data_IF_155775395640
#
_entry.id   IF_155775395640
#
_cell.length_a   1.000
_cell.length_b   1.000
_cell.length_c   1.000
_cell.angle_alpha   90.00
_cell.angle_beta   90.00
_cell.angle_gamma   90.00
#
_symmetry.space_group_name_H-M   'P 1'
#
loop_
_entity.id
_entity.type
_entity.pdbx_description
1 polymer ?
#
# COMPACT_ATOMS: atom_id res chain seq x y z
N UNK A 1 7.06 15.28 -0.53
CA UNK A 1 6.44 15.75 1.08
C UNK A 1 6.30 14.26 1.47
N UNK A 2 6.06 13.84 2.88
CA UNK A 2 5.73 12.39 3.50
C UNK A 2 4.53 12.93 4.16
N UNK A 3 3.48 12.27 4.24
CA UNK A 3 2.06 12.43 4.94
C UNK A 3 1.80 11.15 5.63
N UNK A 4 1.28 10.96 6.42
CA UNK A 4 1.36 9.63 7.28
C UNK A 4 -0.06 9.79 7.80
N UNK A 5 -1.12 8.73 7.23
CA UNK A 5 -2.78 9.07 7.58
C UNK A 5 -2.92 7.46 8.54
N UNK A 6 -3.36 8.42 9.70
CA UNK A 6 -3.49 6.93 10.65
C UNK A 6 -5.30 7.13 11.39
N UNK A 7 -5.84 5.30 11.38
CA UNK A 7 -6.75 6.09 12.11
C UNK A 7 -7.53 4.31 11.60
N UNK A 8 -8.77 3.76 12.66
CA UNK A 8 -9.38 2.49 12.75
C UNK A 8 -10.06 2.70 10.98
N UNK A 9 -10.20 1.02 11.50
CA UNK A 9 -11.07 0.22 10.14
C UNK A 9 -12.41 1.16 9.99
N UNK A 10 -12.79 1.82 8.91
CA UNK A 10 -13.96 2.39 8.59
C UNK A 10 -13.81 4.08 8.90
N UNK A 11 -12.45 4.50 9.50
CA UNK A 11 -12.17 5.71 10.01
C UNK A 11 -11.87 6.95 8.30
N UNK A 12 -12.44 6.64 7.20
CA UNK A 12 -12.37 7.57 6.00
C UNK A 12 -10.94 7.63 5.92
N UNK A 13 -9.83 7.04 6.48
CA UNK A 13 -8.46 6.99 5.77
C UNK A 13 -8.39 6.86 3.78
N UNK A 14 -8.71 5.88 3.48
CA UNK A 14 -8.70 5.72 1.85
C UNK A 14 -9.89 6.59 1.17
N UNK A 15 -10.72 7.23 2.12
CA UNK A 15 -11.14 8.39 1.87
C UNK A 15 -10.41 9.77 1.54
N UNK A 16 -9.99 9.90 2.68
CA UNK A 16 -8.65 11.61 2.30
C UNK A 16 -7.90 10.88 1.54
N UNK A 17 -7.15 10.02 1.75
CA UNK A 17 -6.07 9.00 0.50
C UNK A 17 -6.39 9.64 -0.86
N UNK A 18 -7.70 9.09 -1.11
CA UNK A 18 -8.07 9.31 -2.81
C UNK A 18 -8.83 10.77 -2.91
N UNK A 19 -9.33 11.56 -1.59
CA UNK A 19 -9.79 12.93 -1.61
C UNK A 19 -8.37 13.67 -2.39
N UNK A 20 -7.32 13.56 -1.55
CA UNK A 20 -6.07 14.07 -2.19
C UNK A 20 -5.50 13.78 -3.68
N UNK A 21 -5.74 12.67 -3.72
CA UNK A 21 -5.51 11.91 -5.37
C UNK A 21 -6.30 12.54 -6.41
N UNK A 22 -7.10 13.00 -6.14
CA UNK A 22 -8.28 13.81 -7.21
C UNK A 22 -8.02 15.20 -7.04
N UNK A 23 -7.41 16.03 -6.09
CA UNK A 23 -6.60 16.97 -6.51
C UNK A 23 -5.50 17.22 -7.14
N UNK A 24 -4.85 16.51 -7.70
CA UNK A 24 -3.26 16.41 -8.51
C UNK A 24 -3.79 16.39 -9.92
N UNK A 25 -3.32 16.92 -10.86
CA UNK A 25 -2.80 17.21 -12.17
C UNK A 25 -1.83 16.07 -12.53
N UNK A 26 -0.81 16.05 -11.89
CA UNK A 26 0.44 14.81 -12.34
C UNK A 26 0.22 13.66 -11.66
N UNK A 27 1.11 12.67 -12.30
CA UNK A 27 0.97 11.43 -12.04
C UNK A 27 0.96 10.94 -10.72
N UNK A 28 -0.52 10.05 -10.67
CA UNK A 28 -0.89 9.02 -9.32
C UNK A 28 -0.68 7.80 -9.69
N UNK A 29 0.44 7.98 -8.51
CA UNK A 29 0.81 6.31 -8.27
C UNK A 29 -0.20 5.57 -7.40
N UNK A 30 -0.59 4.14 -7.28
CA UNK A 30 -1.15 3.95 -6.19
C UNK A 30 -1.23 1.95 -6.43
N UNK A 31 -1.23 1.70 -4.89
CA UNK A 31 -1.41 0.30 -5.14
C UNK A 31 -2.77 -0.21 -4.85
N UNK A 32 -3.88 0.43 -4.44
CA UNK A 32 -5.14 0.50 -4.99
C UNK A 32 -5.65 1.28 -5.94
N UNK A 33 -6.87 0.35 -6.49
CA UNK A 33 -7.71 0.69 -7.86
C UNK A 33 -8.01 2.33 -7.49
N UNK A 34 -7.84 3.26 -8.47
CA UNK A 34 -8.13 4.57 -8.67
C UNK A 34 -8.68 4.68 -9.88
N UNK A 35 -9.92 5.62 -9.97
CA UNK A 35 -10.71 5.54 -10.96
C UNK A 35 -10.51 7.20 -11.47
N UNK A 36 -9.50 7.73 -12.20
CA UNK A 36 -8.38 8.49 -12.43
C UNK A 36 -7.76 8.78 -13.68
N UNK A 37 -8.12 9.72 -14.36
CA UNK A 37 -7.31 9.69 -15.64
C UNK A 37 -6.11 9.21 -15.65
N UNK A 38 -5.10 9.99 -14.85
CA UNK A 38 -3.69 10.30 -14.75
C UNK A 38 -3.17 8.85 -13.73
N UNK A 39 -4.24 8.30 -13.47
CA UNK A 39 -3.70 7.28 -12.16
C UNK A 39 -2.85 5.93 -13.09
N UNK A 40 -1.83 5.45 -12.01
CA UNK A 40 -0.75 4.77 -12.78
C UNK A 40 -0.86 3.57 -11.22
N UNK A 41 -0.97 2.27 -11.64
CA UNK A 41 -0.72 1.26 -10.91
C UNK A 41 0.92 1.28 -10.19
N UNK A 42 0.71 1.11 -9.04
CA UNK A 42 2.11 0.83 -8.04
C UNK A 42 2.59 -0.12 -7.60
N UNK A 43 3.41 -0.82 -8.68
CA UNK A 43 4.11 -2.25 -7.86
C UNK A 43 4.77 -2.54 -7.48
N UNK A 44 6.06 -3.48 -7.35
CA UNK A 44 6.87 -4.16 -6.89
C UNK A 44 8.15 -3.91 -7.93
N UNK A 45 7.40 -3.92 -8.84
CA UNK A 45 8.13 -3.99 -9.94
C UNK A 45 9.07 -2.37 -10.19
N UNK A 46 7.84 -1.21 -10.02
CA UNK A 46 8.45 -0.14 -10.10
C UNK A 46 9.18 0.60 -8.72
N UNK A 47 9.12 -0.07 -7.85
CA UNK A 47 10.31 0.24 -6.85
C UNK A 47 11.56 -0.33 -7.03
N UNK A 48 11.66 -2.02 -7.44
CA UNK A 48 12.94 -2.38 -8.45
C UNK A 48 13.09 -1.35 -9.22
N UNK A 49 12.73 -0.75 -10.05
CA UNK A 49 12.97 0.09 -10.89
C UNK A 49 12.57 1.52 -10.86
N UNK A 50 13.22 1.97 -9.65
CA UNK A 50 12.52 3.82 -9.23
C UNK A 50 12.71 4.32 -10.57
N UNK A 51 13.71 4.70 -11.28
CA UNK A 51 13.48 5.45 -12.34
C UNK A 51 12.66 5.71 -13.02
N UNK A 52 11.70 4.93 -12.99
CA UNK A 52 9.84 4.68 -13.31
C UNK A 52 9.36 5.93 -12.47
N UNK A 53 9.90 6.07 -11.33
CA UNK A 53 8.99 6.78 -10.19
C UNK A 53 9.64 8.05 -10.19
N UNK A 54 9.12 8.91 -11.31
CA UNK A 54 9.96 10.13 -11.15
C UNK A 54 8.30 11.51 -11.35
N UNK A 55 8.36 12.21 -10.69
CA UNK A 55 7.91 13.15 -10.66
C UNK A 55 5.86 13.08 -10.33
N UNK A 56 5.98 13.28 -9.27
CA UNK A 56 4.30 12.57 -8.89
C UNK A 56 3.89 12.75 -7.17
N UNK A 57 2.80 12.19 -7.19
CA UNK A 57 2.25 11.66 -6.15
C UNK A 57 1.91 9.86 -5.70
N UNK A 58 2.32 9.58 -4.84
CA UNK A 58 1.73 8.11 -3.98
C UNK A 58 1.27 8.10 -2.90
N UNK A 59 0.04 6.94 -3.41
CA UNK A 59 -0.55 6.88 -2.24
C UNK A 59 -0.94 5.24 -2.05
N UNK A 60 -0.31 5.18 -0.99
CA UNK A 60 -0.52 3.54 -0.66
C UNK A 60 -1.49 3.08 0.43
N UNK A 61 -2.46 2.60 -0.04
CA UNK A 61 -3.55 2.43 1.33
C UNK A 61 -2.88 0.82 1.87
N UNK A 62 -2.64 0.71 3.19
CA UNK A 62 -2.24 -0.02 3.66
C UNK A 62 -0.70 -0.29 4.03
N UNK A 63 0.01 0.67 4.30
CA UNK A 63 1.46 0.98 3.40
C UNK A 63 2.18 0.07 4.27
N UNK A 64 1.40 -0.61 5.65
CA UNK A 64 2.36 -1.59 6.25
C UNK A 64 2.52 -2.61 5.69
N UNK A 65 2.34 -3.24 4.43
CA UNK A 65 2.39 -3.96 3.60
C UNK A 65 3.32 -4.39 2.96
N UNK A 66 4.15 -3.16 3.10
CA UNK A 66 5.17 -2.42 2.34
C UNK A 66 6.22 -1.86 3.49
N UNK A 67 6.42 -1.35 4.27
CA UNK A 67 7.06 -0.83 5.52
C UNK A 67 6.60 -1.13 6.70
N UNK A 68 6.54 -2.67 7.06
CA UNK A 68 6.43 -3.16 8.40
C UNK A 68 8.03 -3.15 9.33
N UNK A 69 7.28 -2.34 10.69
CA UNK A 69 8.16 -2.21 11.53
C UNK A 69 9.17 -3.54 12.41
N UNK A 70 8.72 -4.52 12.30
CA UNK A 70 9.01 -5.90 12.48
C UNK A 70 9.95 -6.49 11.40
N UNK A 71 9.48 -5.69 10.32
CA UNK A 71 10.83 -6.81 9.08
C UNK A 71 11.34 -5.65 8.53
N UNK A 72 12.15 -4.73 9.12
CA UNK A 72 12.62 -3.74 8.79
C UNK A 72 14.22 -3.92 7.81
N UNK A 73 14.42 -5.27 8.43
CA UNK A 73 15.88 -5.76 7.14
C UNK A 73 15.41 -6.01 6.04
N UNK A 74 13.86 -6.86 5.84
CA UNK A 74 13.80 -7.00 4.64
C UNK A 74 14.03 -6.24 3.28
N UNK A 75 14.32 -6.56 2.08
CA UNK A 75 14.72 -5.96 1.28
C UNK A 75 13.65 -5.59 0.50
N UNK A 76 12.31 -5.66 0.48
CA UNK A 76 11.11 -4.26 -0.02
C UNK A 76 11.17 -3.42 1.10
N UNK A 77 10.95 -3.12 2.31
CA UNK A 77 11.14 -2.33 3.36
C UNK A 77 12.07 -1.74 3.08
N UNK A 78 13.60 -2.04 2.71
CA UNK A 78 14.76 -1.11 2.50
C UNK A 78 14.40 -0.44 1.13
N UNK A 79 13.91 -1.05 0.43
CA UNK A 79 14.34 -0.37 -0.86
C UNK A 79 12.88 0.72 -1.26
N UNK A 80 11.58 0.19 -0.08
CA UNK A 80 10.76 1.36 0.43
C UNK A 80 11.11 2.51 1.11
N UNK A 81 12.18 2.46 2.11
CA UNK A 81 12.67 3.26 2.88
C UNK A 81 14.04 3.96 2.03
N UNK A 82 14.69 3.68 1.09
CA UNK A 82 15.26 4.49 0.15
C UNK A 82 14.87 5.35 -0.70
N UNK A 83 13.03 4.78 -1.08
CA UNK A 83 12.34 5.89 -1.97
C UNK A 83 12.19 6.83 -1.24
N UNK A 84 11.85 6.62 0.54
CA UNK A 84 11.30 7.60 0.82
C UNK A 84 12.48 8.63 1.11
N UNK A 85 13.81 8.31 1.31
CA UNK A 85 14.92 9.17 1.41
C UNK A 85 14.65 9.99 0.13
N UNK A 86 14.69 9.17 -0.90
CA UNK A 86 15.51 10.17 -2.55
C UNK A 86 14.33 11.24 -2.78
N UNK A 87 12.49 10.92 -1.94
CA UNK A 87 11.27 11.28 -2.79
C UNK A 87 11.42 12.99 -2.74
N UNK A 88 12.46 13.59 -2.63
CA UNK A 88 12.38 15.09 -3.00
C UNK A 88 13.73 15.02 -3.85
N UNK A 89 14.60 14.33 -4.50
CA UNK A 89 15.46 14.40 -5.86
C UNK A 89 14.19 14.17 -6.74
N UNK A 90 13.61 12.99 -6.27
CA UNK A 90 12.74 12.40 -7.71
C UNK A 90 11.20 13.37 -8.16
N UNK A 91 10.94 14.35 -7.04
CA UNK A 91 10.24 15.24 -6.65
C UNK A 91 8.53 14.34 -6.32
N UNK A 92 8.76 13.36 -5.82
CA UNK A 92 7.15 12.68 -5.32
C UNK A 92 6.94 13.41 -3.57
N UNK A 93 5.58 13.24 -3.76
CA UNK A 93 4.83 13.39 -2.32
C UNK A 93 4.23 12.23 -2.24
N UNK A 94 4.58 11.57 -0.83
CA UNK A 94 3.79 10.37 -0.69
C UNK A 94 3.05 10.34 0.55
N UNK A 95 2.11 9.77 0.47
CA UNK A 95 0.73 9.60 0.95
C UNK A 95 0.48 7.74 1.36
N UNK A 96 0.56 7.98 2.77
CA UNK A 96 0.51 6.04 3.33
C UNK A 96 -0.40 5.92 4.35
N UNK A 97 -1.25 5.01 4.20
CA UNK A 97 -2.60 4.82 5.45
C UNK A 97 -1.56 3.82 6.33
N UNK A 98 -2.10 3.99 7.20
CA UNK A 98 -2.00 3.00 8.37
C UNK A 98 -2.68 2.85 9.30
N UNK A 99 -2.99 1.93 10.43
CA UNK A 99 -4.22 1.15 11.48
C UNK A 99 -3.10 1.74 12.74
N UNK A 100 -1.90 1.67 12.31
CA UNK A 100 -1.35 1.90 13.95
C UNK A 100 -0.14 2.48 13.53
N UNK A 101 0.38 3.66 14.04
CA UNK A 101 1.60 4.46 13.94
C UNK A 101 2.75 3.35 14.50
N UNK A 102 2.44 2.82 15.57
CA UNK A 102 3.79 1.32 15.98
C UNK A 102 3.75 0.27 14.94
N UNK A 103 3.03 0.23 13.78
CA UNK A 103 3.83 -0.67 12.72
C UNK A 103 4.67 -0.34 11.64
N UNK A 104 4.61 1.01 11.54
CA UNK A 104 5.12 1.76 10.67
C UNK A 104 7.08 1.68 10.98
N UNK A 105 7.85 1.08 9.96
CA UNK A 105 9.06 1.25 10.17
C UNK A 105 9.56 2.47 10.63
N UNK A 106 10.40 2.65 11.80
CA UNK A 106 11.03 3.46 12.24
C UNK A 106 11.38 5.01 11.87
N UNK A 107 11.89 4.52 10.53
CA UNK A 107 12.68 5.53 9.65
C UNK A 107 11.54 6.07 8.49
N UNK A 108 10.56 5.44 8.16
CA UNK A 108 9.26 6.30 7.57
C UNK A 108 8.84 7.24 8.66
N UNK A 109 8.55 6.91 9.89
CA UNK A 109 8.12 7.76 10.85
C UNK A 109 8.51 9.19 11.09
N UNK A 110 10.10 8.81 11.36
CA UNK A 110 11.03 10.07 11.42
C UNK A 110 10.87 10.85 10.46
N UNK A 111 10.87 10.69 9.03
CA UNK A 111 10.57 11.12 8.20
C UNK A 111 9.11 11.65 7.66
N UNK A 112 7.95 11.61 8.78
CA UNK A 112 6.60 11.95 8.24
C UNK A 112 6.42 12.86 8.67
N UNK A 113 6.57 14.50 7.63
CA UNK A 113 6.09 15.87 7.56
C UNK A 113 4.71 15.94 8.45
N UNK A 114 4.13 15.08 7.75
CA UNK A 114 2.95 15.67 8.51
C UNK A 114 1.91 14.04 9.08
N UNK A 115 1.23 14.17 10.05
CA UNK A 115 0.70 13.08 10.30
C UNK A 115 -0.99 13.49 10.20
N UNK A 116 -2.09 12.62 9.81
CA UNK A 116 -3.34 12.90 9.36
C UNK A 116 -4.31 11.75 10.71
N UNK A 117 -4.69 12.34 11.61
CA UNK A 117 -5.36 11.26 12.29
C UNK A 117 -6.99 11.43 11.66
N UNK A 118 -7.34 10.12 11.78
CA UNK A 118 -8.77 9.99 11.15
C UNK A 118 -9.83 8.96 12.09
N UNK A 119 -10.71 10.15 12.63
CA UNK A 119 -11.89 9.16 13.40
C UNK A 119 -13.21 9.17 12.82
N UNK A 120 -13.97 8.08 12.66
CA UNK A 120 -15.26 8.67 12.38
C UNK A 120 -16.18 8.44 13.67
N UNK A 121 -17.37 9.03 13.74
CA UNK A 121 -18.19 9.12 14.49
C UNK A 121 -19.45 9.09 14.32
N UNK A 122 -19.41 7.53 14.04
CA UNK A 122 -20.81 7.08 14.20
C UNK A 122 -21.62 7.22 15.00
N UNK A 123 -21.88 7.80 15.18
CA UNK A 123 -23.25 8.31 16.29
C UNK A 123 -24.25 8.35 15.28
N UNK A 124 -25.61 7.35 15.44
CA UNK A 124 -26.79 7.26 14.74
C UNK A 124 -27.44 8.31 14.17
N UNK A 125 -27.65 9.44 14.14
CA UNK A 125 -27.64 10.28 12.60
C UNK A 125 -26.97 11.06 11.72
N UNK A 126 -26.02 11.13 12.26
CA UNK A 126 -24.89 12.21 11.24
C UNK A 126 -23.64 11.30 10.82
N UNK A 127 -23.33 10.44 9.97
CA UNK A 127 -21.90 10.06 9.38
C UNK A 127 -21.28 11.31 8.99
N UNK A 128 -19.96 11.31 10.11
CA UNK A 128 -19.08 12.16 9.57
C UNK A 128 -17.54 11.47 9.41
N UNK A 129 -16.69 12.41 8.88
CA UNK A 129 -15.52 11.98 8.62
C UNK A 129 -14.42 13.00 9.48
N UNK A 130 -13.84 12.78 10.83
CA UNK A 130 -12.87 13.98 11.53
C UNK A 130 -11.48 13.40 11.22
N UNK A 131 -10.80 14.85 10.83
CA UNK A 131 -9.27 15.02 10.49
C UNK A 131 -8.67 16.06 11.01
N UNK A 132 -7.86 15.15 12.06
CA UNK A 132 -6.84 15.84 12.50
C UNK A 132 -5.36 16.11 12.16
N UNK A 133 -5.27 16.68 11.36
CA UNK A 133 -3.92 17.68 10.52
C UNK A 133 -2.84 18.16 11.69
N UNK A 134 -1.49 17.28 11.32
CA UNK A 134 -0.47 17.81 12.37
C UNK A 134 0.63 17.59 11.55
N UNK A 135 1.11 18.99 11.18
CA UNK A 135 2.52 19.59 10.89
C UNK A 135 3.46 19.76 11.96
N UNK A 136 4.35 18.13 11.84
CA UNK A 136 5.78 17.91 12.87
C UNK A 136 6.31 19.36 12.25
N UNK A 137 6.64 19.90 11.11
CA UNK A 137 7.98 20.87 10.92
C UNK A 137 7.40 22.02 11.58
N UNK A 138 6.26 22.44 11.28
CA UNK A 138 5.13 23.78 12.13
C UNK A 138 5.21 23.62 13.59
N UNK A 139 4.86 22.53 13.90
CA UNK A 139 4.23 22.28 15.21
C UNK A 139 2.61 22.70 15.22
N UNK A 140 2.02 22.59 13.93
CA UNK A 140 0.80 23.48 13.78
C UNK A 140 -0.10 22.05 13.95
N UNK A 141 -0.99 22.04 14.83
CA UNK A 141 -2.35 21.12 14.59
C UNK A 141 -4.08 21.89 14.54
N UNK A 142 -4.45 21.44 13.41
CA UNK A 142 -5.74 21.70 12.85
C UNK A 142 -6.79 20.90 12.69
N UNK A 143 -7.84 20.72 12.63
CA UNK A 143 -8.92 19.61 12.66
C UNK A 143 -10.59 20.22 11.43
N UNK A 144 -10.24 19.16 11.12
CA UNK A 144 -11.62 19.34 9.44
C UNK A 144 -12.37 18.15 9.63
N UNK A 145 -13.33 18.25 9.16
CA UNK A 145 -14.62 17.22 8.52
C UNK A 145 -14.99 17.58 7.47
N UNK A 146 -15.31 15.83 7.24
CA UNK A 146 -15.80 16.18 5.59
C UNK A 146 -17.43 15.00 5.77
N UNK A 147 -18.56 16.04 5.96
CA UNK A 147 -19.86 15.21 5.91
C UNK A 147 -19.89 14.29 4.98
N UNK A 148 -20.65 13.23 5.38
CA UNK A 148 -20.71 11.94 4.57
C UNK A 148 -21.34 12.02 3.10
N UNK A 149 -22.18 13.69 2.95
CA UNK A 149 -22.90 13.67 1.90
C UNK A 149 -22.11 14.22 1.22
N UNK A 150 -20.87 14.49 1.49
CA UNK A 150 -19.71 15.73 0.70
C UNK A 150 -18.64 13.97 0.15
N UNK A 151 -18.50 13.21 1.23
CA UNK A 151 -17.54 12.34 1.24
C UNK A 151 -18.29 10.89 -0.02
N UNK A 152 -19.85 10.89 -0.08
CA UNK A 152 -20.13 10.22 -1.26
C UNK A 152 -19.74 10.39 -2.63
N UNK A 153 -19.22 11.63 -2.83
CA UNK A 153 -18.53 12.04 -4.48
C UNK A 153 -17.56 11.56 -4.51
N UNK A 154 -16.66 11.19 -3.39
CA UNK A 154 -15.34 10.96 -3.76
C UNK A 154 -15.67 8.76 -4.01
N UNK A 155 -16.24 8.46 -3.06
CA UNK A 155 -16.49 6.86 -3.09
C UNK A 155 -16.55 6.29 -4.72
N UNK A 156 -16.84 7.24 -5.44
CA UNK A 156 -17.07 6.88 -7.17
C UNK A 156 -15.52 6.29 -7.20
N UNK A 157 -14.63 7.28 -6.79
CA UNK A 157 -12.90 7.13 -7.57
C UNK A 157 -12.62 6.04 -7.12
N UNK A 158 -12.75 4.82 -5.84
CA UNK A 158 -12.23 3.39 -5.53
C UNK A 158 -13.15 3.03 -4.84
N UNK A 159 -12.40 1.62 -4.84
CA UNK A 159 -13.07 0.47 -4.16
C UNK A 159 -12.90 0.06 -2.77
N UNK A 160 -14.13 0.76 -1.78
CA UNK A 160 -13.60 0.84 -0.63
C UNK A 160 -13.33 -0.99 -0.17
N UNK A 161 -14.04 -1.87 -0.58
CA UNK A 161 -13.66 -3.59 -0.27
C UNK A 161 -12.54 -4.26 -1.20
N UNK A 162 -12.14 -3.01 -1.77
CA UNK A 162 -11.01 -3.60 -2.19
C UNK A 162 -9.66 -4.53 -1.17
N UNK A 163 -9.21 -5.60 -1.39
CA UNK A 163 -8.42 -6.50 -0.91
C UNK A 163 -6.89 -6.40 -0.72
N UNK A 164 -6.15 -5.50 -0.03
CA UNK A 164 -4.95 -5.11 -0.69
C UNK A 164 -4.04 -6.36 -0.57
N UNK A 165 -3.57 -6.89 -1.44
CA UNK A 165 -3.01 -8.04 -1.02
C UNK A 165 -1.48 -7.70 -0.48
N UNK A 166 -0.91 -9.09 0.85
CA UNK A 166 0.57 -8.81 1.22
C UNK A 166 1.30 -8.83 -0.12
N UNK A 167 2.73 -8.36 -0.15
CA UNK A 167 3.41 -8.63 -1.41
C UNK A 167 4.19 -10.20 -1.08
N UNK A 168 4.67 -10.78 0.14
CA UNK A 168 4.72 -12.33 0.52
C UNK A 168 3.72 -13.14 0.81
N UNK A 169 2.34 -13.00 0.23
CA UNK A 169 1.38 -14.00 0.52
C UNK A 169 1.75 -15.36 -0.19
N UNK A 170 2.31 -15.94 -1.19
CA UNK A 170 2.51 -17.06 -1.78
C UNK A 170 3.68 -17.82 -0.55
N UNK A 171 4.86 -16.89 -0.41
CA UNK A 171 6.15 -17.29 0.56
C UNK A 171 5.37 -17.49 1.99
N UNK A 172 4.56 -16.96 2.44
CA UNK A 172 3.91 -17.11 3.95
C UNK A 172 2.53 -18.43 3.83
N UNK A 173 2.20 -18.23 2.65
CA UNK A 173 1.30 -19.44 2.26
C UNK A 173 2.33 -20.70 2.42
N UNK A 174 3.35 -20.68 1.70
CA UNK A 174 4.30 -22.17 1.44
C UNK A 174 4.92 -22.11 3.08
N UNK A 175 5.02 -21.39 4.08
CA UNK A 175 5.92 -21.20 4.89
C UNK A 175 4.83 -22.25 6.23
N UNK A 176 3.24 -22.08 6.17
CA UNK A 176 2.18 -22.32 6.57
C UNK A 176 2.00 -23.73 6.19
N UNK A 177 1.94 -23.95 4.90
CA UNK A 177 1.86 -25.39 4.10
C UNK A 177 2.82 -26.20 4.54
N UNK A 178 4.10 -25.97 4.83
CA UNK A 178 5.37 -26.68 5.43
C UNK A 178 4.83 -27.58 6.81
N UNK A 179 4.15 -26.89 7.69
CA UNK A 179 3.81 -27.77 8.69
C UNK A 179 2.35 -28.49 8.34
N UNK A 180 1.73 -28.69 7.35
CA UNK A 180 0.57 -29.45 6.55
C UNK A 180 1.07 -30.18 4.96
N UNK A 181 1.82 -31.21 5.52
CA UNK A 181 1.75 -32.15 4.28
C UNK A 181 0.70 -32.45 2.97
N UNK A 182 -0.54 -32.40 3.90
CA UNK A 182 -1.59 -32.83 2.69
C UNK A 182 -2.14 -31.62 1.98
N UNK A 183 -1.83 -30.29 2.86
CA UNK A 183 -2.33 -29.01 2.34
C UNK A 183 -1.11 -29.01 0.89
N UNK A 184 0.28 -28.72 0.97
CA UNK A 184 1.35 -28.99 0.57
C UNK A 184 0.80 -29.78 -0.79
N UNK A 185 1.12 -30.75 -0.41
CA UNK A 185 0.85 -31.87 -1.75
C UNK A 185 -0.70 -31.55 -2.68
N UNK A 186 -1.92 -30.95 -2.12
CA UNK A 186 -2.55 -30.84 -2.88
C UNK A 186 -2.53 -28.92 -3.82
N UNK A 187 -1.33 -28.15 -2.69
CA UNK A 187 -0.98 -27.33 -3.65
C UNK A 187 -0.05 -27.16 -4.77
N UNK A 188 0.64 -28.56 -4.32
CA UNK A 188 1.77 -28.51 -5.74
C UNK A 188 1.30 -29.35 -6.67
N UNK A 189 0.18 -29.92 -6.38
CA UNK A 189 -0.48 -30.83 -7.86
C UNK A 189 -1.33 -29.78 -8.34
N UNK A 190 -2.13 -28.76 -7.79
CA UNK A 190 -2.85 -27.49 -8.46
C UNK A 190 -1.84 -26.58 -9.85
N UNK A 191 -0.31 -26.15 -8.92
CA UNK A 191 1.23 -25.62 -9.53
C UNK A 191 1.65 -26.42 -10.72
N UNK A 192 1.43 -28.19 -10.48
CA UNK A 192 2.10 -28.67 -11.32
C UNK A 192 0.81 -28.80 -13.20
N UNK A 193 -0.39 -28.25 -12.65
CA UNK A 193 -1.72 -29.07 -13.50
C UNK A 193 -1.77 -27.11 -13.87
N UNK A 194 -1.26 -26.20 -13.58
CA UNK A 194 -1.04 -25.00 -14.23
C UNK A 194 0.38 -24.75 -15.19
N UNK A 195 1.16 -25.56 -14.95
CA UNK A 195 2.65 -25.51 -15.84
C UNK A 195 2.47 -26.84 -16.53
N UNK A 196 1.93 -27.96 -16.55
CA UNK A 196 2.17 -28.82 -17.67
C UNK A 196 1.71 -29.01 -18.82
N UNK A 197 0.64 -28.13 -18.83
CA UNK A 197 0.31 -27.77 -20.27
C UNK A 197 1.26 -26.97 -21.17
N UNK A 198 2.21 -26.16 -20.48
CA UNK A 198 3.06 -25.04 -21.10
C UNK A 198 4.60 -25.31 -20.95
N UNK A 199 4.60 -26.77 -20.86
CA UNK A 199 5.93 -27.65 -20.51
C UNK A 199 6.83 -27.37 -21.85
N UNK A 200 5.82 -27.58 -22.82
CA UNK A 200 7.06 -27.24 -24.09
C UNK A 200 7.73 -25.88 -24.27
N UNK A 201 7.79 -24.87 -23.61
CA UNK A 201 8.05 -23.41 -24.10
C UNK A 201 8.90 -23.30 -22.75
N UNK A 202 8.72 -23.81 -21.81
CA UNK A 202 9.18 -23.32 -20.32
C UNK A 202 10.90 -23.51 -20.26
N UNK A 203 11.67 -22.89 -20.31
CA UNK A 203 13.49 -22.57 -19.99
C UNK A 203 13.23 -23.16 -18.61
N UNK A 204 14.70 -23.51 -18.04
CA UNK A 204 15.30 -23.79 -16.81
C UNK A 204 15.38 -22.86 -15.82
N UNK A 205 15.17 -21.54 -16.56
CA UNK A 205 15.03 -20.15 -15.82
C UNK A 205 13.82 -19.54 -15.81
N UNK A 206 12.90 -20.49 -16.61
CA UNK A 206 11.47 -19.88 -16.55
C UNK A 206 10.78 -20.78 -14.96
N UNK A 207 11.20 -21.72 -15.38
CA UNK A 207 10.91 -22.52 -13.75
C UNK A 207 11.16 -21.82 -12.65
N UNK A 208 12.59 -21.56 -12.41
CA UNK A 208 13.39 -20.83 -11.11
C UNK A 208 12.50 -19.74 -11.09
N UNK A 209 12.21 -19.43 -12.44
CA UNK A 209 11.17 -17.84 -11.95
C UNK A 209 10.12 -18.27 -11.29
N UNK A 210 9.56 -19.34 -11.75
CA UNK A 210 7.87 -19.67 -11.88
C UNK A 210 7.83 -20.44 -9.89
N UNK A 211 9.01 -21.04 -9.88
CA UNK A 211 9.18 -21.44 -8.48
C UNK A 211 9.18 -20.20 -7.34
N UNK A 212 10.13 -18.97 -7.59
CA UNK A 212 10.57 -17.93 -7.02
C UNK A 212 9.01 -17.16 -6.64
N UNK A 213 8.68 -17.13 -7.73
CA UNK A 213 7.00 -16.67 -7.89
C UNK A 213 6.49 -16.72 -6.69
N UNK A 214 6.45 -18.16 -6.91
CA UNK A 214 5.35 -19.07 -5.80
C UNK A 214 6.01 -19.27 -4.31
N UNK A 215 7.09 -18.86 -3.86
CA UNK A 215 7.69 -18.92 -2.84
C UNK A 215 8.42 -20.34 -2.68
N UNK A 216 8.67 -20.94 -3.38
CA UNK A 216 9.66 -22.30 -3.75
C UNK A 216 11.06 -21.83 -3.84
N UNK A 217 11.93 -22.55 -2.78
CA UNK A 217 13.50 -21.89 -3.00
C UNK A 217 14.30 -23.83 -3.49
#
# INVERSE_FOLDING_TARGET
MLISILGNNGSGKTLILTYYATKFIKNVYSNYLLKLNNYIPLTINDLLNMDNLNEGNMFMDEAYTWIEARTSGNALNLLTSYLIYQKRKRFLDIYMTFQMFSSIDKRARKMSNIVILCESRANFDIDDFHYTYIDKDKGLETTFMIPYKIAKNYFKYYDTYEIIKPQKISRLEFNVLKDNPKGLLKKIKEIVEIIKPKLNIITHDSIKTILLLNGLK
#
